data_IF_050082141040
#
_entry.id   IF_050082141040
#
_cell.length_a   1.000
_cell.length_b   1.000
_cell.length_c   1.000
_cell.angle_alpha   90.00
_cell.angle_beta   90.00
_cell.angle_gamma   90.00
#
_symmetry.space_group_name_H-M   'P 1'
#
loop_
_entity.id
_entity.type
_entity.pdbx_description
1 polymer ?
#
# COMPACT_ATOMS: atom_id res chain seq x y z
N UNK A 1 -45.08 -27.17 31.50
CA UNK A 1 -44.64 -26.01 32.05
C UNK A 1 -44.67 -25.15 33.49
N UNK A 2 -45.59 -25.68 33.95
CA UNK A 2 -45.29 -26.25 35.75
C UNK A 2 -46.47 -27.42 36.20
N UNK A 3 -45.91 -28.02 37.49
CA UNK A 3 -46.28 -28.90 37.88
C UNK A 3 -46.22 -28.88 39.17
N UNK A 4 -46.98 -29.34 39.75
CA UNK A 4 -47.20 -28.84 41.15
C UNK A 4 -46.56 -30.41 41.83
N UNK A 5 -46.42 -30.30 42.68
CA UNK A 5 -45.63 -31.21 43.60
C UNK A 5 -45.58 -30.87 45.29
N UNK A 6 -44.56 -31.72 46.26
CA UNK A 6 -44.57 -31.20 47.94
C UNK A 6 -43.32 -31.01 48.33
N UNK A 7 -42.63 -30.13 49.10
CA UNK A 7 -41.27 -30.18 49.93
C UNK A 7 -42.05 -30.27 51.27
N UNK A 8 -40.92 -31.23 51.22
CA UNK A 8 -40.94 -31.52 52.78
C UNK A 8 -40.30 -30.84 53.65
N UNK A 9 -39.69 -30.01 54.86
CA UNK A 9 -39.10 -29.40 54.65
C UNK A 9 -38.42 -30.24 56.06
N UNK A 10 -37.06 -29.94 55.78
CA UNK A 10 -36.26 -31.57 56.49
C UNK A 10 -36.26 -30.99 58.21
N UNK A 11 -36.10 -30.20 58.52
CA UNK A 11 -36.24 -29.93 60.05
C UNK A 11 -37.64 -29.88 60.90
N UNK A 12 -38.86 -29.67 60.20
CA UNK A 12 -40.21 -29.04 60.84
C UNK A 12 -40.63 -30.10 60.06
N UNK A 13 -40.52 -31.24 59.54
CA UNK A 13 -41.37 -32.27 58.57
C UNK A 13 -42.45 -31.60 57.79
N UNK A 14 -42.74 -30.39 57.87
CA UNK A 14 -43.78 -30.12 57.50
C UNK A 14 -43.97 -30.04 55.76
N UNK A 15 -45.21 -30.27 55.30
CA UNK A 15 -45.82 -30.38 53.43
C UNK A 15 -45.72 -28.79 53.09
N UNK A 16 -45.12 -28.51 52.06
CA UNK A 16 -45.19 -27.29 51.83
C UNK A 16 -45.63 -27.52 50.06
N UNK A 17 -46.16 -26.65 49.35
CA UNK A 17 -47.12 -26.89 48.02
C UNK A 17 -45.89 -26.13 47.36
N UNK A 18 -44.99 -27.28 46.38
CA UNK A 18 -43.70 -26.26 45.65
C UNK A 18 -44.42 -26.63 44.02
N UNK A 19 -43.84 -25.54 43.45
CA UNK A 19 -44.46 -26.02 41.89
C UNK A 19 -43.04 -25.89 41.11
N UNK A 20 -42.62 -26.86 40.54
CA UNK A 20 -41.77 -27.58 39.60
C UNK A 20 -42.13 -26.95 37.95
N UNK A 21 -41.10 -26.10 37.46
CA UNK A 21 -41.29 -25.33 35.76
C UNK A 21 -40.01 -26.11 34.97
N UNK A 22 -40.31 -25.91 34.37
CA UNK A 22 -39.44 -26.19 32.58
C UNK A 22 -38.44 -24.61 32.32
N UNK A 23 -37.87 -24.90 31.78
CA UNK A 23 -37.20 -23.21 31.12
C UNK A 23 -38.11 -22.42 30.20
N UNK A 24 -39.64 -22.70 29.59
CA UNK A 24 -40.40 -21.93 29.14
C UNK A 24 -41.20 -21.42 30.21
N UNK A 25 -41.46 -22.21 31.51
CA UNK A 25 -41.70 -21.67 33.03
C UNK A 25 -41.40 -20.84 33.32
N UNK A 26 -39.56 -20.80 33.81
CA UNK A 26 -38.86 -19.73 34.09
C UNK A 26 -38.99 -18.52 33.70
N UNK A 27 -39.44 -18.73 32.01
CA UNK A 27 -39.27 -17.25 31.01
C UNK A 27 -40.28 -17.07 31.19
N UNK A 28 -41.52 -17.66 31.43
CA UNK A 28 -42.83 -16.97 31.51
C UNK A 28 -42.96 -16.16 32.75
N UNK A 29 -42.23 -16.66 33.99
CA UNK A 29 -42.49 -16.44 35.68
C UNK A 29 -41.26 -14.73 35.61
N UNK A 30 -40.00 -15.01 35.12
CA UNK A 30 -39.39 -13.86 35.12
C UNK A 30 -39.18 -12.54 34.38
N UNK A 31 -39.81 -12.73 33.54
CA UNK A 31 -40.31 -11.93 33.08
C UNK A 31 -41.44 -10.55 33.27
N UNK A 32 -41.85 -10.68 34.53
CA UNK A 32 -42.81 -10.37 35.09
C UNK A 32 -44.38 -9.35 34.79
N UNK A 33 -44.38 -9.48 33.39
CA UNK A 33 -45.28 -9.06 32.89
C UNK A 33 -46.90 -9.73 32.69
N UNK A 34 -48.00 -9.53 33.64
CA UNK A 34 -49.28 -9.89 33.43
C UNK A 34 -50.12 -9.08 32.33
N UNK A 35 -50.59 -9.62 31.37
CA UNK A 35 -51.23 -9.05 30.39
C UNK A 35 -51.01 -9.77 29.07
N UNK A 36 -52.81 -9.69 28.30
CA UNK A 36 -52.73 -9.99 26.85
C UNK A 36 -51.77 -10.06 25.79
N UNK A 37 -50.71 -9.05 25.79
CA UNK A 37 -49.78 -8.04 24.46
C UNK A 37 -48.80 -8.82 25.64
N UNK A 38 -48.30 -9.12 26.69
CA UNK A 38 -47.45 -10.12 27.12
C UNK A 38 -47.42 -11.08 27.09
N UNK A 39 -48.19 -11.60 26.82
CA UNK A 39 -48.30 -13.40 26.79
C UNK A 39 -48.29 -13.47 25.29
N UNK A 40 -49.21 -12.44 24.40
CA UNK A 40 -48.28 -12.49 22.80
C UNK A 40 -47.29 -12.17 22.30
N UNK A 41 -46.37 -11.62 23.31
CA UNK A 41 -44.87 -10.85 23.27
C UNK A 41 -44.01 -12.37 23.29
N UNK A 42 -44.21 -12.96 24.41
CA UNK A 42 -44.00 -14.53 24.95
C UNK A 42 -43.88 -15.24 23.97
N UNK A 43 -44.67 -15.85 23.48
CA UNK A 43 -44.97 -16.63 22.62
C UNK A 43 -43.68 -16.45 21.42
N UNK A 44 -43.63 -15.38 20.69
CA UNK A 44 -43.34 -14.93 19.41
C UNK A 44 -41.78 -14.69 20.03
N UNK A 45 -41.40 -14.83 20.89
CA UNK A 45 -40.35 -14.85 21.70
C UNK A 45 -39.55 -16.23 22.01
N UNK A 46 -40.48 -17.02 22.49
CA UNK A 46 -40.10 -18.53 22.30
C UNK A 46 -39.93 -18.83 20.87
N UNK A 47 -41.14 -18.83 20.09
CA UNK A 47 -40.62 -19.35 19.20
C UNK A 47 -39.59 -18.88 18.05
N UNK A 48 -39.08 -17.42 17.89
CA UNK A 48 -38.26 -17.43 17.62
C UNK A 48 -36.95 -17.62 18.09
N UNK A 49 -36.67 -17.73 19.83
CA UNK A 49 -35.89 -18.39 20.03
C UNK A 49 -35.19 -19.81 19.52
N UNK A 50 -36.61 -20.51 19.73
CA UNK A 50 -36.68 -22.12 18.81
C UNK A 50 -36.29 -22.10 17.65
N UNK A 51 -36.47 -21.70 16.48
CA UNK A 51 -36.14 -21.02 15.07
C UNK A 51 -34.66 -20.90 15.73
N UNK A 52 -34.12 -20.16 16.15
CA UNK A 52 -32.92 -19.74 16.24
C UNK A 52 -32.03 -20.67 17.09
N UNK A 53 -32.08 -21.64 17.13
CA UNK A 53 -31.57 -22.79 18.34
C UNK A 53 -31.69 -24.02 17.22
N UNK A 54 -32.80 -24.00 16.67
CA UNK A 54 -32.52 -25.02 15.48
C UNK A 54 -31.36 -24.90 14.18
N UNK A 55 -31.55 -23.48 13.83
CA UNK A 55 -30.51 -22.91 12.65
C UNK A 55 -29.43 -23.62 13.18
N UNK A 56 -28.70 -23.02 14.72
CA UNK A 56 -27.65 -23.11 15.09
C UNK A 56 -26.89 -24.65 15.74
N UNK A 57 -27.96 -25.42 15.99
CA UNK A 57 -27.72 -27.40 15.64
C UNK A 57 -27.83 -27.40 14.04
N UNK A 58 -28.10 -26.98 12.93
CA UNK A 58 -28.08 -27.40 12.25
C UNK A 58 -26.74 -26.74 11.10
N UNK A 59 -26.42 -25.53 11.63
CA UNK A 59 -25.27 -24.84 11.24
C UNK A 59 -23.90 -25.87 12.24
N UNK A 60 -23.68 -26.13 12.98
CA UNK A 60 -23.23 -27.04 14.06
C UNK A 60 -22.69 -28.12 13.38
N UNK A 61 -23.32 -28.87 12.13
CA UNK A 61 -23.27 -29.81 11.59
C UNK A 61 -22.50 -29.63 9.80
N UNK A 62 -22.29 -28.51 9.86
CA UNK A 62 -21.12 -28.02 8.68
C UNK A 62 -20.06 -28.80 8.44
N UNK A 63 -19.61 -29.78 7.73
CA UNK A 63 -18.40 -30.61 7.55
C UNK A 63 -17.49 -28.95 6.64
N UNK A 64 -16.36 -28.53 7.52
CA UNK A 64 -15.62 -28.32 6.31
C UNK A 64 -15.31 -26.76 5.58
N UNK A 65 -16.69 -26.21 5.41
CA UNK A 65 -16.72 -25.64 3.78
C UNK A 65 -16.30 -24.52 3.62
N UNK A 66 -15.59 -23.95 4.90
CA UNK A 66 -15.25 -22.33 5.31
C UNK A 66 -13.81 -22.60 4.76
N UNK A 67 -13.16 -23.72 4.53
CA UNK A 67 -11.52 -23.69 3.89
C UNK A 67 -11.51 -23.43 2.80
N UNK A 68 -12.23 -24.27 2.24
CA UNK A 68 -12.06 -24.58 0.33
C UNK A 68 -12.72 -22.80 0.13
N UNK A 69 -13.81 -22.35 0.34
CA UNK A 69 -14.45 -21.17 -0.11
C UNK A 69 -13.41 -19.81 0.41
N UNK A 70 -12.18 -19.80 1.62
CA UNK A 70 -11.62 -18.95 1.97
C UNK A 70 -10.24 -19.24 0.96
N UNK A 71 -10.21 -20.48 -0.03
CA UNK A 71 -9.16 -20.86 -0.27
C UNK A 71 -9.38 -20.11 -1.65
N UNK A 72 -10.84 -20.79 -2.26
CA UNK A 72 -11.41 -20.22 -3.38
C UNK A 72 -11.19 -18.77 -3.84
N UNK A 73 -11.19 -17.91 -2.39
CA UNK A 73 -11.03 -16.57 -2.49
C UNK A 73 -9.78 -15.83 -2.20
N UNK A 74 -8.79 -16.65 -1.83
CA UNK A 74 -7.52 -15.86 -1.34
C UNK A 74 -6.65 -16.31 -2.48
N UNK A 75 -6.91 -17.39 -3.52
CA UNK A 75 -6.42 -17.95 -5.13
C UNK A 75 -7.03 -16.63 -6.02
N UNK A 76 -8.34 -16.32 -5.68
CA UNK A 76 -8.80 -15.34 -6.69
C UNK A 76 -8.10 -13.85 -6.56
N UNK A 77 -7.67 -13.71 -5.21
CA UNK A 77 -7.37 -12.35 -4.86
C UNK A 77 -5.66 -12.59 -5.38
N UNK A 78 -5.05 -13.44 -4.78
CA UNK A 78 -3.79 -13.54 -5.89
C UNK A 78 -3.70 -13.26 -6.83
N UNK A 79 -4.65 -14.14 -7.57
CA UNK A 79 -4.59 -13.96 -9.39
C UNK A 79 -5.31 -12.15 -9.48
N UNK A 80 -5.91 -11.62 -9.05
CA UNK A 80 -6.11 -10.28 -9.29
C UNK A 80 -5.31 -9.38 -8.44
N UNK A 81 -4.42 -9.53 -7.84
CA UNK A 81 -2.68 -9.06 -7.61
C UNK A 81 -1.62 -9.08 -8.47
N UNK A 82 -1.95 -10.57 -9.18
CA UNK A 82 -0.88 -10.57 -10.24
C UNK A 82 -1.12 -9.83 -11.49
N UNK A 83 -2.25 -9.85 -12.05
CA UNK A 83 -3.53 -8.71 -12.78
C UNK A 83 -2.68 -7.11 -12.86
N UNK A 84 -2.91 -6.57 -11.38
CA UNK A 84 -2.81 -5.31 -11.17
C UNK A 84 -1.36 -5.37 -11.00
N UNK A 85 -0.22 -5.89 -10.63
CA UNK A 85 0.87 -5.88 -10.13
C UNK A 85 1.53 -5.65 -12.07
N UNK A 86 1.17 -6.74 -12.85
CA UNK A 86 1.34 -6.43 -14.37
C UNK A 86 0.88 -5.35 -14.95
N UNK A 87 -0.02 -4.68 -14.68
CA UNK A 87 -0.61 -3.30 -14.94
C UNK A 87 0.08 -2.29 -14.47
N UNK A 88 0.45 -2.57 -12.78
CA UNK A 88 1.41 -1.43 -12.75
C UNK A 88 2.81 -1.33 -13.26
N UNK A 89 3.13 -2.77 -13.67
CA UNK A 89 4.79 -2.76 -14.65
C UNK A 89 4.55 -1.97 -15.77
N UNK A 90 2.96 -2.41 -16.57
CA UNK A 90 3.16 -1.62 -18.03
C UNK A 90 2.96 -0.32 -17.63
N UNK A 91 2.29 0.63 -16.61
CA UNK A 91 2.35 1.62 -16.27
C UNK A 91 3.26 2.89 -16.51
N UNK A 92 3.83 1.59 -14.96
CA UNK A 92 5.48 2.06 -14.73
C UNK A 92 6.55 2.09 -16.45
N UNK A 93 6.49 1.64 -17.06
CA UNK A 93 7.27 1.31 -18.35
C UNK A 93 6.87 2.33 -19.26
N UNK A 94 5.45 2.92 -19.48
CA UNK A 94 4.52 3.39 -20.50
C UNK A 94 4.80 4.74 -19.63
N UNK A 95 5.00 5.33 -18.74
CA UNK A 95 4.64 6.67 -17.96
C UNK A 95 6.24 7.23 -17.71
N UNK A 96 6.18 8.57 -18.65
CA UNK A 96 7.36 9.33 -18.65
C UNK A 96 7.42 10.16 -17.48
N UNK A 97 8.80 10.57 -17.25
CA UNK A 97 9.12 10.89 -15.66
C UNK A 97 8.32 12.05 -15.10
N UNK A 98 7.46 12.10 -13.82
CA UNK A 98 6.30 13.50 -13.65
C UNK A 98 7.29 14.62 -13.55
N UNK A 99 6.74 16.20 -13.61
CA UNK A 99 6.99 17.32 -13.23
C UNK A 99 8.58 17.19 -11.97
N UNK A 100 8.24 16.96 -10.60
CA UNK A 100 8.99 16.67 -9.79
C UNK A 100 10.46 15.95 -9.98
N UNK A 101 10.02 15.20 -10.22
CA UNK A 101 11.42 14.31 -11.14
C UNK A 101 11.96 14.77 -12.11
N UNK A 102 11.32 15.45 -12.88
CA UNK A 102 12.27 16.52 -14.41
C UNK A 102 12.59 17.28 -13.55
N UNK A 103 12.58 17.63 -12.36
CA UNK A 103 13.17 19.38 -12.06
C UNK A 103 14.69 18.80 -11.20
N UNK A 104 14.22 17.27 -10.62
CA UNK A 104 15.11 16.33 -9.86
C UNK A 104 16.61 16.33 -10.48
N UNK A 105 16.38 15.15 -11.61
CA UNK A 105 17.32 15.79 -12.83
C UNK A 105 17.79 17.14 -13.69
N UNK A 106 16.96 18.10 -13.80
CA UNK A 106 17.39 19.34 -14.50
C UNK A 106 18.81 19.77 -13.02
N UNK A 107 18.02 20.01 -11.62
CA UNK A 107 18.88 20.16 -10.62
C UNK A 107 20.19 19.92 -10.79
N UNK A 108 20.61 18.25 -10.79
CA UNK A 108 21.24 17.29 -10.62
C UNK A 108 22.01 17.52 -11.39
N UNK A 109 21.95 17.56 -12.82
CA UNK A 109 22.17 17.84 -14.37
C UNK A 109 23.24 19.51 -14.22
N UNK A 110 22.64 20.66 -13.60
CA UNK A 110 23.23 21.28 -13.39
C UNK A 110 24.30 22.11 -12.51
N UNK A 111 23.95 20.91 -11.32
CA UNK A 111 25.54 20.42 -10.31
C UNK A 111 26.23 19.90 -10.71
N UNK A 112 26.19 18.99 -11.72
CA UNK A 112 27.45 18.41 -12.18
C UNK A 112 28.12 19.00 -13.49
N UNK A 113 27.32 19.74 -14.15
CA UNK A 113 27.95 20.48 -15.15
C UNK A 113 28.49 21.68 -14.34
N UNK A 114 28.29 22.73 -14.01
CA UNK A 114 28.75 23.50 -12.65
C UNK A 114 30.16 23.27 -12.46
N UNK A 115 30.13 22.02 -11.76
CA UNK A 115 30.96 21.26 -11.07
C UNK A 115 32.40 20.98 -12.19
N UNK A 116 31.91 20.28 -13.11
CA UNK A 116 32.93 19.81 -14.18
C UNK A 116 33.40 21.56 -15.06
N UNK A 117 33.00 22.24 -14.87
CA UNK A 117 33.28 23.85 -15.40
C UNK A 117 33.77 24.65 -14.21
N UNK A 118 34.05 23.77 -13.63
CA UNK A 118 34.58 24.39 -12.29
C UNK A 118 34.56 25.05 -11.59
N UNK A 119 32.96 25.40 -11.04
CA UNK A 119 31.91 26.41 -10.64
C UNK A 119 31.35 27.47 -11.07
N UNK A 120 30.74 28.00 -10.31
CA UNK A 120 30.25 29.62 -11.15
C UNK A 120 30.96 30.45 -11.41
N UNK A 121 32.24 31.03 -10.78
CA UNK A 121 33.12 32.05 -10.48
C UNK A 121 34.04 31.78 -11.60
N UNK A 122 34.14 30.46 -12.57
CA UNK A 122 35.27 30.31 -13.70
C UNK A 122 35.01 30.64 -14.95
N UNK A 123 36.02 31.24 -16.09
CA UNK A 123 35.93 31.82 -17.07
C UNK A 123 35.17 31.06 -18.20
N UNK A 124 35.01 29.50 -17.28
CA UNK A 124 34.35 28.52 -18.64
C UNK A 124 32.65 28.59 -18.53
N UNK A 125 32.91 28.50 -16.93
CA UNK A 125 31.25 29.14 -16.72
C UNK A 125 30.54 30.45 -17.26
N UNK A 126 31.29 31.22 -17.30
CA UNK A 126 31.40 32.58 -17.56
C UNK A 126 30.60 32.58 -19.18
N UNK A 127 31.57 31.97 -19.63
CA UNK A 127 31.37 32.21 -21.56
C UNK A 127 29.87 31.47 -21.89
N UNK A 128 29.52 32.20 -21.92
CA UNK A 128 27.94 31.69 -22.78
C UNK A 128 28.21 30.66 -23.75
N UNK A 129 28.91 30.15 -24.67
CA UNK A 129 29.42 29.28 -25.37
C UNK A 129 29.78 28.03 -24.90
N UNK A 130 30.53 27.90 -23.98
CA UNK A 130 30.91 26.71 -23.51
C UNK A 130 30.01 26.50 -22.27
N UNK A 131 29.85 27.13 -21.24
CA UNK A 131 28.73 26.28 -20.68
C UNK A 131 27.09 26.20 -21.33
N UNK A 132 27.08 26.68 -22.40
CA UNK A 132 25.94 25.86 -23.40
C UNK A 132 26.41 25.05 -23.97
N UNK A 133 27.59 24.36 -24.21
CA UNK A 133 27.91 23.72 -24.80
C UNK A 133 27.73 22.46 -23.97
N UNK A 134 28.53 22.52 -22.61
CA UNK A 134 28.69 21.50 -21.54
C UNK A 134 27.14 21.10 -21.26
N UNK A 135 25.98 21.82 -21.31
CA UNK A 135 24.38 21.45 -20.70
C UNK A 135 24.08 21.02 -22.18
N UNK A 136 24.10 21.04 -23.20
CA UNK A 136 23.94 20.63 -24.60
C UNK A 136 24.51 19.57 -24.63
N UNK A 137 25.78 18.87 -24.43
CA UNK A 137 26.90 17.99 -24.37
C UNK A 137 25.85 16.51 -23.29
N UNK A 138 25.94 17.32 -21.98
CA UNK A 138 25.34 16.27 -21.19
C UNK A 138 23.81 15.90 -21.32
N UNK A 139 23.46 16.51 -21.82
CA UNK A 139 21.39 15.98 -22.12
C UNK A 139 21.71 15.25 -23.56
N UNK A 140 22.70 15.72 -24.54
CA UNK A 140 22.55 14.86 -25.89
C UNK A 140 23.00 13.51 -25.09
N UNK A 141 24.43 12.96 -24.36
CA UNK A 141 25.14 12.24 -24.01
C UNK A 141 24.10 11.06 -22.96
N UNK A 142 23.01 11.79 -22.01
CA UNK A 142 21.92 11.45 -21.36
C UNK A 142 20.48 10.53 -22.14
N UNK A 143 20.50 11.07 -23.05
CA UNK A 143 19.21 11.36 -24.09
C UNK A 143 19.96 9.69 -24.70
N UNK A 144 21.19 9.68 -24.94
CA UNK A 144 22.12 8.78 -25.91
C UNK A 144 22.00 7.09 -25.18
N UNK A 145 22.08 7.48 -23.72
CA UNK A 145 22.14 6.53 -23.28
C UNK A 145 20.69 6.02 -22.41
N UNK A 146 19.98 6.65 -22.37
CA UNK A 146 18.68 6.33 -22.18
C UNK A 146 17.54 6.03 -23.79
N UNK A 147 18.34 6.16 -24.95
CA UNK A 147 17.65 5.55 -25.70
C UNK A 147 16.34 6.63 -26.12
N UNK A 148 16.52 7.64 -25.74
CA UNK A 148 15.12 8.88 -25.83
C UNK A 148 15.10 10.43 -26.64
N UNK A 149 14.40 10.43 -27.35
CA UNK A 149 13.92 11.75 -28.11
C UNK A 149 14.96 13.26 -27.07
N UNK A 150 13.96 12.86 -25.54
CA UNK A 150 13.75 14.10 -24.93
C UNK A 150 14.26 13.15 -23.16
N UNK A 151 15.03 13.59 -21.86
CA UNK A 151 15.09 13.68 -20.99
C UNK A 151 14.28 13.53 -20.33
N UNK A 152 12.53 14.09 -21.03
CA UNK A 152 11.44 14.10 -20.16
C UNK A 152 11.40 12.54 -20.31
N UNK A 153 11.23 12.25 -21.64
CA UNK A 153 10.89 10.36 -21.87
C UNK A 153 11.48 9.66 -21.52
N UNK A 154 12.53 9.60 -20.62
CA UNK A 154 12.79 8.90 -19.56
C UNK A 154 11.98 8.07 -18.74
N UNK A 155 11.85 6.53 -18.98
CA UNK A 155 10.68 5.64 -18.29
C UNK A 155 10.95 5.66 -17.21
N UNK A 156 9.67 5.92 -16.14
CA UNK A 156 9.99 6.03 -14.19
C UNK A 156 10.77 5.17 -13.90
N UNK A 157 10.55 3.88 -14.24
CA UNK A 157 11.28 2.84 -13.76
C UNK A 157 12.60 2.90 -14.20
N UNK A 158 13.78 4.06 -15.31
CA UNK A 158 15.02 3.72 -15.12
C UNK A 158 15.33 5.00 -14.57
N UNK A 159 14.32 5.73 -13.76
CA UNK A 159 14.58 7.06 -13.37
C UNK A 159 15.81 7.02 -12.02
N UNK A 160 15.81 5.87 -11.18
CA UNK A 160 16.93 5.81 -10.45
C UNK A 160 18.53 5.54 -10.74
N UNK A 161 18.31 4.93 -11.94
CA UNK A 161 19.86 5.01 -13.18
C UNK A 161 19.91 5.95 -13.67
N UNK A 162 19.06 6.76 -14.02
CA UNK A 162 19.59 8.12 -14.22
C UNK A 162 20.21 9.15 -13.23
N UNK A 163 19.36 8.76 -12.36
CA UNK A 163 19.69 9.70 -11.14
C UNK A 163 21.55 8.95 -10.56
N UNK A 164 21.66 7.84 -10.69
CA UNK A 164 23.47 7.13 -10.55
C UNK A 164 24.04 7.54 -11.25
N UNK A 165 23.69 7.75 -12.67
CA UNK A 165 24.88 8.11 -13.78
C UNK A 165 25.09 9.79 -13.76
N UNK A 166 24.24 10.39 -13.65
CA UNK A 166 24.50 12.34 -13.90
C UNK A 166 25.59 12.74 -13.24
N UNK A 167 25.68 12.28 -11.93
CA UNK A 167 26.90 12.73 -11.35
C UNK A 167 28.02 12.13 -11.96
N UNK A 168 28.14 11.00 -12.47
CA UNK A 168 29.87 10.56 -13.07
C UNK A 168 29.74 10.87 -14.45
N UNK A 169 28.61 11.84 -15.28
CA UNK A 169 28.64 12.38 -16.83
C UNK A 169 30.55 12.92 -16.69
N UNK A 170 31.08 12.76 -17.73
CA UNK A 170 32.23 13.66 -18.53
C UNK A 170 31.82 14.21 -19.54
N UNK A 171 32.64 15.69 -19.94
CA UNK A 171 32.03 15.83 -21.27
C UNK A 171 33.50 15.26 -22.32
N UNK A 172 32.84 15.28 -23.75
CA UNK A 172 33.71 14.98 -24.61
C UNK A 172 35.09 15.60 -24.66
N UNK A 173 36.33 14.78 -25.41
CA UNK A 173 37.51 15.63 -25.02
C UNK A 173 37.79 16.67 -25.87
N UNK A 174 36.85 17.02 -26.63
CA UNK A 174 37.17 18.30 -27.35
C UNK A 174 36.27 19.02 -26.26
N UNK A 175 35.54 19.34 -25.95
CA UNK A 175 34.80 19.89 -25.17
C UNK A 175 35.21 20.11 -23.43
N UNK A 176 35.78 18.88 -23.14
CA UNK A 176 36.93 19.07 -21.93
C UNK A 176 37.96 20.03 -21.87
N UNK A 177 38.84 19.75 -23.01
CA UNK A 177 39.89 20.28 -23.19
C UNK A 177 39.40 22.76 -23.77
N UNK A 178 38.20 22.76 -24.52
CA UNK A 178 37.62 23.56 -24.47
C UNK A 178 37.34 24.34 -23.03
N UNK A 179 37.04 23.69 -22.09
CA UNK A 179 36.97 24.10 -20.76
C UNK A 179 38.20 24.46 -20.02
N UNK A 180 39.30 23.18 -20.38
CA UNK A 180 40.47 23.49 -19.45
C UNK A 180 41.57 24.93 -19.81
N UNK A 181 41.31 24.93 -21.42
CA UNK A 181 41.75 26.40 -22.16
C UNK A 181 40.93 27.72 -21.52
N UNK A 182 39.88 27.38 -21.12
CA UNK A 182 38.97 28.55 -20.97
C UNK A 182 39.12 28.91 -19.53
N UNK A 183 39.56 27.88 -18.62
CA UNK A 183 39.97 28.37 -17.31
C UNK A 183 41.39 28.61 -16.62
N UNK A 184 41.83 28.64 -17.82
CA UNK A 184 43.49 28.87 -17.68
C UNK A 184 44.50 27.40 -17.15
N UNK A 185 43.91 26.57 -17.02
CA UNK A 185 44.32 24.76 -16.85
C UNK A 185 45.15 24.33 -17.70
N UNK A 186 45.29 24.81 -18.85
CA UNK A 186 45.96 24.66 -20.23
C UNK A 186 47.34 24.06 -20.01
N UNK A 187 48.16 23.87 -19.02
CA UNK A 187 49.14 23.02 -18.55
C UNK A 187 49.09 21.57 -18.10
N UNK A 188 48.82 20.81 -18.95
CA UNK A 188 48.16 19.39 -18.76
C UNK A 188 50.03 18.62 -18.28
N UNK A 189 50.74 19.01 -18.02
CA UNK A 189 51.97 18.62 -17.70
C UNK A 189 52.97 18.95 -16.55
N UNK A 190 52.54 19.82 -15.59
CA UNK A 190 53.17 20.03 -14.23
C UNK A 190 53.05 19.26 -13.07
N UNK A 191 52.69 17.89 -13.43
CA UNK A 191 53.24 16.40 -12.40
C UNK A 191 53.86 15.77 -12.89
N UNK A 192 55.16 16.30 -12.60
CA UNK A 192 56.53 15.21 -12.71
C UNK A 192 57.86 16.35 -12.37
N UNK A 193 58.40 16.26 -11.04
CA UNK A 193 59.11 16.45 -10.24
C UNK A 193 59.23 16.22 -8.80
#
# INVERSE_FOLDING_TARGET
>A
LFYEDSYIHPQNKQKYRQIIMNRDGFTLLAMGFTGQKALKFKLKYIEAFNQMEELLKTQSNLPINNTELLLEAALKHERGLTLVNQRLDKLETETTINRSQQRKIQGLVSSTVIKVLGGKKTSAYKDSSIKQSAFSNCYKQLKALFDVASYVDIPKVRYEEALALIPKWKPDLELQARIDMANGNGDMFKEVS
#
